data_IF_064121954666
#
_entry.id   IF_064121954666
#
_cell.length_a   1.000
_cell.length_b   1.000
_cell.length_c   1.000
_cell.angle_alpha   90.00
_cell.angle_beta   90.00
_cell.angle_gamma   90.00
#
_symmetry.space_group_name_H-M   'P 1'
#
loop_
_entity.id
_entity.type
_entity.pdbx_description
1 polymer ?
#
# COMPACT_ATOMS: atom_id res chain seq x y z
N UNK A 1 28.20 21.67 27.55
CA UNK A 1 28.11 22.54 27.56
C UNK A 1 27.76 23.45 28.89
N UNK A 2 26.43 23.81 28.85
CA UNK A 2 25.84 24.25 30.62
C UNK A 2 26.41 23.39 31.86
N UNK A 3 26.64 21.56 31.28
CA UNK A 3 27.21 20.95 32.58
C UNK A 3 28.79 21.40 32.50
N UNK A 4 29.30 21.94 31.84
CA UNK A 4 30.76 22.58 31.71
C UNK A 4 30.88 23.42 32.50
N UNK A 5 30.16 24.65 32.24
CA UNK A 5 30.44 26.13 32.51
C UNK A 5 29.75 26.00 33.81
N UNK A 6 28.98 25.15 34.33
CA UNK A 6 28.24 25.24 35.71
C UNK A 6 29.19 24.36 36.72
N UNK A 7 30.37 23.16 36.28
CA UNK A 7 31.46 22.95 36.77
C UNK A 7 32.41 23.94 36.94
N UNK A 8 32.72 24.55 36.01
CA UNK A 8 33.86 25.77 36.31
C UNK A 8 33.31 26.57 36.85
N UNK A 9 32.23 27.36 36.97
CA UNK A 9 31.49 28.21 38.02
C UNK A 9 31.56 27.90 39.63
N UNK A 10 31.61 26.55 39.84
CA UNK A 10 31.63 26.21 40.97
C UNK A 10 33.02 26.30 41.83
N UNK A 11 34.16 26.53 41.25
CA UNK A 11 34.99 27.09 41.66
C UNK A 11 35.27 28.07 42.30
N UNK A 12 35.75 28.03 43.87
CA UNK A 12 35.25 28.86 44.80
C UNK A 12 36.76 29.42 44.71
N UNK A 13 36.97 30.77 44.89
CA UNK A 13 37.93 32.30 45.00
C UNK A 13 38.54 32.15 45.98
N UNK A 14 40.28 31.63 45.89
CA UNK A 14 41.18 31.22 47.29
C UNK A 14 40.40 32.25 48.19
N UNK A 15 41.08 32.08 49.16
CA UNK A 15 40.51 33.05 50.71
C UNK A 15 41.42 34.13 50.36
N UNK A 16 40.85 34.89 49.96
CA UNK A 16 41.56 36.27 50.86
C UNK A 16 42.17 35.96 52.21
N UNK A 17 43.74 37.13 51.76
CA UNK A 17 44.53 37.24 53.19
C UNK A 17 43.84 37.75 54.04
N UNK A 18 43.56 36.84 55.19
CA UNK A 18 42.95 37.83 57.03
C UNK A 18 43.18 38.38 56.84
N UNK A 19 42.25 39.71 57.54
CA UNK A 19 42.16 41.24 58.05
C UNK A 19 43.22 41.55 58.95
N UNK A 20 44.13 39.90 59.64
CA UNK A 20 44.96 40.12 60.52
C UNK A 20 46.58 40.74 59.67
N UNK A 21 46.26 40.39 58.48
CA UNK A 21 47.74 40.77 58.13
C UNK A 21 47.55 42.42 58.07
N UNK A 22 47.02 43.05 58.00
CA UNK A 22 46.97 44.33 58.59
C UNK A 22 47.41 45.03 59.86
N UNK A 23 46.94 43.89 61.11
CA UNK A 23 47.22 44.01 62.44
C UNK A 23 48.62 43.51 62.37
N UNK A 24 49.33 42.65 61.75
CA UNK A 24 50.84 42.15 61.75
C UNK A 24 52.05 43.51 61.53
N UNK A 25 51.29 43.80 60.14
CA UNK A 25 52.00 45.53 59.24
C UNK A 25 51.62 46.17 60.39
N UNK A 26 50.46 46.73 60.68
CA UNK A 26 50.48 47.52 61.87
C UNK A 26 51.38 47.45 62.95
N UNK A 27 51.74 45.96 63.28
CA UNK A 27 52.58 45.98 64.68
C UNK A 27 54.18 45.92 64.13
N UNK A 28 54.46 45.23 63.17
CA UNK A 28 55.57 45.42 62.90
C UNK A 28 56.18 46.79 62.18
N UNK A 29 55.50 48.15 62.15
CA UNK A 29 55.97 49.28 62.38
C UNK A 29 56.12 50.06 63.36
N UNK A 30 55.74 49.11 64.47
CA UNK A 30 55.96 49.85 66.12
C UNK A 30 57.87 49.90 65.85
N UNK A 31 58.27 50.86 66.92
CA UNK A 31 60.24 50.76 67.09
C UNK A 31 59.91 50.23 67.65
N UNK A 32 61.09 48.85 67.97
CA UNK A 32 61.75 48.20 68.44
C UNK A 32 62.48 48.70 69.44
N UNK A 33 61.97 49.71 70.74
CA UNK A 33 62.78 50.47 71.75
C UNK A 33 62.39 49.71 72.51
N UNK A 34 62.13 49.12 73.35
CA UNK A 34 61.67 48.26 74.49
C UNK A 34 61.61 46.89 75.19
N UNK A 35 61.97 45.98 75.92
CA UNK A 35 62.21 45.32 76.49
C UNK A 35 62.12 43.75 75.61
N UNK A 36 63.78 42.99 75.85
CA UNK A 36 63.51 41.61 75.05
C UNK A 36 62.15 40.96 75.23
N UNK A 37 61.38 40.78 75.98
CA UNK A 37 60.43 40.09 76.27
C UNK A 37 59.16 40.66 74.98
N UNK A 38 59.17 41.81 74.94
CA UNK A 38 57.73 42.33 73.94
C UNK A 38 58.24 41.83 72.46
N UNK A 39 59.51 42.15 72.00
CA UNK A 39 59.95 41.43 70.86
C UNK A 39 60.49 39.74 70.57
N UNK A 40 60.14 39.18 71.69
CA UNK A 40 60.06 38.06 71.54
C UNK A 40 58.66 37.15 71.32
N UNK A 41 57.56 38.05 71.81
CA UNK A 41 56.14 37.96 72.04
C UNK A 41 55.36 38.26 70.22
N UNK A 42 56.30 39.29 69.73
CA UNK A 42 55.90 39.68 68.64
C UNK A 42 56.35 38.68 67.49
N UNK A 43 57.31 38.47 67.95
CA UNK A 43 58.00 37.41 66.50
C UNK A 43 57.11 36.16 66.39
N UNK A 44 56.86 35.96 67.81
CA UNK A 44 55.85 34.42 68.19
C UNK A 44 54.44 34.54 67.76
N UNK A 45 53.99 35.71 67.47
CA UNK A 45 52.62 36.46 67.14
C UNK A 45 52.92 36.47 66.01
N UNK A 46 53.95 36.86 65.24
CA UNK A 46 54.08 37.00 63.89
C UNK A 46 53.88 35.34 63.07
N UNK A 47 54.53 34.53 63.78
CA UNK A 47 54.94 33.09 63.21
C UNK A 47 54.12 32.11 63.40
N UNK A 48 53.25 32.42 64.51
CA UNK A 48 52.07 31.51 64.80
C UNK A 48 50.84 32.21 63.86
N UNK A 49 50.60 33.24 63.55
CA UNK A 49 50.03 33.31 62.23
C UNK A 49 50.18 33.67 60.66
N UNK A 50 51.83 33.20 60.32
CA UNK A 50 52.24 32.94 59.37
C UNK A 50 51.94 31.61 59.31
N UNK A 51 52.03 30.75 60.38
CA UNK A 51 51.67 29.47 60.41
C UNK A 51 50.11 29.13 60.17
N UNK A 52 49.68 29.20 60.76
CA UNK A 52 47.75 29.73 60.95
C UNK A 52 47.36 29.76 59.28
N UNK A 53 48.12 30.77 59.12
CA UNK A 53 47.35 31.17 57.34
C UNK A 53 48.07 29.62 56.59
N UNK A 54 49.65 29.47 56.39
CA UNK A 54 49.97 28.64 55.60
C UNK A 54 48.70 27.34 55.95
N UNK A 55 48.41 26.80 57.16
CA UNK A 55 47.57 26.31 57.48
C UNK A 55 46.07 26.26 57.01
N UNK A 56 45.86 27.11 57.02
CA UNK A 56 44.13 27.57 56.29
C UNK A 56 44.25 27.35 55.48
N UNK A 57 45.21 27.53 54.17
CA UNK A 57 45.64 27.70 53.09
C UNK A 57 45.64 25.91 52.54
N UNK A 58 46.69 25.21 53.48
CA UNK A 58 46.39 23.67 52.74
C UNK A 58 45.19 23.08 52.83
N UNK A 59 44.30 23.11 53.87
CA UNK A 59 42.96 22.64 54.23
C UNK A 59 42.18 23.70 53.21
N UNK A 60 41.91 24.64 52.80
CA UNK A 60 41.61 25.21 51.58
C UNK A 60 42.06 24.49 50.05
N UNK A 61 43.09 24.44 49.72
CA UNK A 61 43.51 23.57 49.03
C UNK A 61 42.98 22.13 48.86
N UNK A 62 43.46 21.39 49.98
CA UNK A 62 42.80 20.34 50.40
C UNK A 62 41.53 20.01 49.90
N UNK A 63 40.92 21.03 50.73
CA UNK A 63 39.27 20.85 50.65
C UNK A 63 38.47 20.66 49.26
N UNK A 64 39.11 21.85 48.40
CA UNK A 64 39.07 21.78 47.01
C UNK A 64 39.45 20.71 46.20
N UNK A 65 40.42 20.48 46.30
CA UNK A 65 41.01 19.44 45.37
C UNK A 65 39.98 18.03 45.35
N UNK A 66 39.47 17.61 46.85
CA UNK A 66 38.56 16.86 47.09
C UNK A 66 37.24 16.89 46.24
N UNK A 67 36.55 18.38 46.48
CA UNK A 67 35.57 18.56 45.89
C UNK A 67 35.73 18.35 44.65
N UNK A 68 36.78 19.16 43.78
CA UNK A 68 37.00 19.26 42.28
C UNK A 68 36.89 17.29 41.91
N UNK A 69 37.43 16.53 42.68
CA UNK A 69 37.47 15.30 42.48
C UNK A 69 36.33 14.64 42.67
N UNK A 70 35.64 14.87 43.65
CA UNK A 70 33.83 14.44 43.14
C UNK A 70 33.06 14.77 42.50
N UNK A 71 33.17 16.07 41.86
CA UNK A 71 32.07 16.79 41.08
C UNK A 71 32.64 16.28 39.42
N UNK A 72 34.16 15.97 38.94
CA UNK A 72 34.58 15.47 37.94
C UNK A 72 34.38 14.20 37.59
N UNK A 73 33.80 13.21 38.82
CA UNK A 73 34.17 11.47 39.35
C UNK A 73 31.86 11.64 39.09
N UNK A 74 31.69 12.48 39.11
CA UNK A 74 29.62 12.67 39.40
C UNK A 74 29.80 13.23 37.59
N UNK A 75 30.34 14.02 36.86
CA UNK A 75 30.12 14.40 35.49
C UNK A 75 29.75 13.41 34.23
N UNK A 76 30.85 12.25 34.55
CA UNK A 76 30.48 11.24 33.66
C UNK A 76 29.17 10.37 33.70
N UNK A 77 28.86 10.13 35.48
CA UNK A 77 27.18 9.77 35.49
C UNK A 77 25.74 10.46 35.09
N UNK A 78 26.13 11.81 35.15
CA UNK A 78 25.50 12.74 34.80
C UNK A 78 24.83 13.06 33.31
N UNK A 79 25.96 12.88 32.69
CA UNK A 79 26.19 12.75 31.16
C UNK A 79 25.73 11.05 30.66
N UNK A 80 25.81 10.38 31.76
CA UNK A 80 24.66 8.73 31.22
C UNK A 80 23.26 9.18 31.45
N UNK A 81 22.93 9.67 32.66
CA UNK A 81 21.64 9.67 33.17
C UNK A 81 21.28 10.72 32.24
N UNK A 82 21.50 11.97 31.72
CA UNK A 82 21.30 12.66 30.64
C UNK A 82 20.65 11.93 29.21
N UNK A 83 21.60 11.07 29.01
CA UNK A 83 21.60 10.54 27.62
C UNK A 83 20.43 9.53 27.63
N UNK A 84 20.20 8.68 28.90
CA UNK A 84 19.13 7.75 29.12
C UNK A 84 17.77 8.43 29.41
N UNK A 85 17.93 9.61 29.42
CA UNK A 85 16.19 10.35 29.86
C UNK A 85 16.61 10.69 28.35
N UNK A 86 17.04 11.27 27.45
CA UNK A 86 17.24 11.42 25.89
C UNK A 86 16.53 9.78 25.23
N UNK A 87 16.84 9.09 25.34
CA UNK A 87 16.65 8.09 24.90
C UNK A 87 15.18 7.44 25.30
N UNK A 88 14.51 7.81 26.03
CA UNK A 88 13.15 7.31 27.00
C UNK A 88 12.24 9.01 26.45
N UNK A 89 12.85 9.72 25.94
CA UNK A 89 12.07 10.78 25.59
C UNK A 89 11.66 10.58 24.22
N UNK A 90 12.67 10.20 23.31
CA UNK A 90 12.66 9.70 21.89
C UNK A 90 11.70 8.16 21.76
N UNK A 91 11.94 7.17 22.62
CA UNK A 91 10.89 6.44 22.69
C UNK A 91 9.58 6.94 23.01
N UNK A 92 8.82 7.61 23.80
CA UNK A 92 7.85 8.11 24.29
C UNK A 92 7.50 8.89 22.78
N UNK A 93 8.02 9.01 22.06
CA UNK A 93 7.64 10.29 20.85
C UNK A 93 7.26 9.21 20.01
N UNK A 94 7.96 8.30 19.78
CA UNK A 94 7.85 7.32 18.46
C UNK A 94 6.47 6.04 19.24
N UNK A 95 5.94 6.11 20.35
CA UNK A 95 5.35 5.66 21.01
C UNK A 95 3.63 6.23 20.78
N UNK A 96 3.88 7.65 20.92
CA UNK A 96 2.80 8.47 20.63
C UNK A 96 2.43 8.74 19.37
N UNK A 97 3.32 8.84 18.69
CA UNK A 97 3.55 8.99 16.52
C UNK A 97 2.40 7.27 16.47
N UNK A 98 3.10 6.02 17.14
CA UNK A 98 2.92 4.69 16.54
C UNK A 98 1.34 5.00 16.95
N UNK A 99 0.62 5.31 18.37
CA UNK A 99 -0.63 5.21 19.00
C UNK A 99 -1.87 6.12 17.89
N UNK A 100 -1.11 7.33 17.72
CA UNK A 100 -1.92 7.91 16.28
C UNK A 100 -1.76 7.38 15.57
N UNK A 101 -0.70 6.54 14.83
CA UNK A 101 -1.40 5.93 13.62
C UNK A 101 -2.52 4.81 14.08
N UNK A 102 -2.10 4.13 14.61
CA UNK A 102 -3.04 3.17 15.10
C UNK A 102 -5.00 3.44 15.13
N UNK A 103 -5.31 4.55 16.13
CA UNK A 103 -6.06 5.28 16.05
C UNK A 103 -6.99 5.39 14.87
N UNK A 104 -5.82 6.01 13.80
CA UNK A 104 -6.28 6.20 12.29
C UNK A 104 -6.64 4.92 11.79
N UNK A 105 -6.20 3.97 11.72
CA UNK A 105 -6.72 2.75 11.30
C UNK A 105 -7.84 2.07 12.24
N UNK A 106 -7.70 2.18 13.08
CA UNK A 106 -8.98 1.55 13.98
C UNK A 106 -10.04 2.54 13.24
N UNK A 107 -10.54 4.01 13.52
CA UNK A 107 -11.07 4.62 12.86
C UNK A 107 -11.51 3.96 11.35
N UNK A 108 -10.39 3.66 10.58
CA UNK A 108 -10.57 4.01 8.76
C UNK A 108 -11.73 2.01 9.53
N UNK A 109 -11.42 1.40 10.09
CA UNK A 109 -12.22 0.12 10.12
C UNK A 109 -13.14 0.00 10.69
N UNK A 110 -13.17 0.97 12.19
CA UNK A 110 -15.13 0.98 12.34
C UNK A 110 -16.00 1.79 11.08
N UNK A 111 -15.82 2.63 10.34
CA UNK A 111 -16.02 3.16 9.13
C UNK A 111 -16.42 1.76 8.04
N UNK A 112 -14.97 1.21 7.61
CA UNK A 112 -15.23 -0.38 7.01
C UNK A 112 -16.59 -1.30 7.89
N UNK A 113 -16.66 -1.30 9.31
CA UNK A 113 -17.56 -2.56 10.29
C UNK A 113 -18.88 -1.84 9.48
N UNK A 114 -19.16 -0.53 9.78
CA UNK A 114 -20.35 0.23 9.66
C UNK A 114 -21.05 0.20 8.03
N UNK A 115 -20.32 0.06 7.11
CA UNK A 115 -21.03 -0.55 5.75
C UNK A 115 -20.60 0.39 5.00
N UNK A 116 -20.27 2.37 5.70
CA UNK A 116 -20.23 3.17 4.94
C UNK A 116 -19.71 3.42 3.35
N UNK A 117 -20.13 3.60 2.56
CA UNK A 117 -20.13 3.39 1.22
C UNK A 117 -19.07 4.44 0.88
N UNK A 118 -18.82 5.88 1.81
CA UNK A 118 -17.92 6.35 1.16
C UNK A 118 -17.21 5.81 1.28
N UNK A 119 -16.22 5.00 2.65
CA UNK A 119 -15.08 4.06 2.44
C UNK A 119 -14.71 2.77 1.25
N UNK A 120 -16.28 2.43 0.57
CA UNK A 120 -16.03 1.16 -0.85
C UNK A 120 -15.15 1.93 -1.42
N UNK A 121 -16.54 3.03 -1.81
CA UNK A 121 -15.53 3.94 -3.08
C UNK A 121 -14.52 4.04 -3.06
N UNK A 122 -13.98 5.08 -1.92
CA UNK A 122 -12.52 5.45 -1.27
C UNK A 122 -11.29 4.05 -1.95
N UNK A 123 -11.23 3.18 -1.69
CA UNK A 123 -11.04 1.85 -1.43
C UNK A 123 -11.01 1.03 -2.85
N UNK A 124 -12.00 1.27 -3.75
CA UNK A 124 -11.91 1.24 -5.26
C UNK A 124 -11.75 1.58 -5.51
N UNK A 125 -11.48 3.18 -5.84
CA UNK A 125 -10.51 4.28 -6.60
C UNK A 125 -9.35 4.17 -6.08
N UNK A 126 -8.61 4.01 -5.25
CA UNK A 126 -7.17 3.52 -4.61
C UNK A 126 -6.80 2.27 -5.11
N UNK A 127 -7.40 1.33 -4.97
CA UNK A 127 -6.70 0.10 -5.92
C UNK A 127 -7.06 0.12 -7.42
N UNK A 128 -7.95 0.89 -7.85
CA UNK A 128 -8.03 1.14 -9.15
C UNK A 128 -6.95 1.59 -10.08
N UNK A 129 -6.61 3.03 -9.54
CA UNK A 129 -5.60 3.87 -9.92
C UNK A 129 -3.82 2.82 -10.02
N UNK A 130 -4.18 1.98 -8.62
CA UNK A 130 -2.97 1.17 -8.53
C UNK A 130 -2.66 0.42 -9.53
N UNK A 131 -4.24 -0.24 -9.55
CA UNK A 131 -4.13 -1.65 -10.79
C UNK A 131 -3.70 -1.08 -12.11
N UNK A 132 -3.75 0.32 -12.59
CA UNK A 132 -3.37 0.79 -13.74
C UNK A 132 -1.96 1.28 -14.09
N UNK A 133 -1.67 1.88 -12.79
CA UNK A 133 -0.31 2.48 -12.02
C UNK A 133 0.83 1.05 -12.20
N UNK A 134 0.36 -0.28 -11.72
CA UNK A 134 1.03 -1.31 -11.47
C UNK A 134 1.20 -2.16 -12.78
N UNK A 135 0.46 -2.10 -13.62
CA UNK A 135 0.06 -2.78 -14.83
C UNK A 135 1.30 -1.58 -15.54
N UNK A 136 0.85 -0.62 -15.88
CA UNK A 136 2.03 0.36 -16.72
C UNK A 136 3.61 -0.24 -16.70
N UNK A 137 3.79 -0.05 -15.50
CA UNK A 137 4.57 -0.17 -15.06
C UNK A 137 5.90 -1.81 -15.18
N UNK A 138 4.10 -2.94 -15.31
CA UNK A 138 4.80 -4.04 -15.50
C UNK A 138 4.96 -4.37 -16.88
N UNK A 139 3.71 -3.69 -17.87
CA UNK A 139 4.31 -3.40 -18.95
C UNK A 139 5.95 -3.06 -19.65
N UNK A 140 6.35 -2.15 -19.21
CA UNK A 140 7.41 -1.96 -19.49
C UNK A 140 8.56 -2.79 -19.05
N UNK A 141 8.41 -3.44 -18.33
CA UNK A 141 8.89 -4.74 -17.39
C UNK A 141 9.00 -5.87 -19.00
N UNK A 142 7.83 -5.80 -19.12
CA UNK A 142 7.56 -7.02 -20.10
C UNK A 142 8.49 -6.62 -21.55
N UNK A 143 8.24 -5.38 -22.04
CA UNK A 143 9.36 -4.69 -22.81
C UNK A 143 10.77 -4.95 -22.31
N UNK A 144 11.67 -4.61 -21.19
CA UNK A 144 13.03 -4.95 -20.89
C UNK A 144 13.00 -6.77 -21.05
N UNK A 145 12.13 -7.35 -20.31
CA UNK A 145 12.52 -8.61 -21.15
C UNK A 145 12.24 -9.16 -21.90
N UNK A 146 11.44 -8.48 -22.94
CA UNK A 146 11.73 -8.91 -24.72
C UNK A 146 13.15 -8.65 -25.21
N UNK A 147 13.47 -7.25 -24.28
CA UNK A 147 15.06 -6.86 -25.12
C UNK A 147 16.02 -7.94 -24.56
N UNK A 148 16.16 -8.30 -23.18
CA UNK A 148 16.90 -9.58 -22.76
C UNK A 148 16.42 -10.74 -23.85
N UNK A 149 15.60 -11.17 -23.89
CA UNK A 149 15.27 -12.40 -24.90
C UNK A 149 16.39 -12.21 -25.97
N UNK A 150 15.67 -11.34 -26.55
CA UNK A 150 16.30 -10.57 -27.96
C UNK A 150 18.06 -10.44 -28.02
N UNK A 151 18.41 -10.09 -26.77
CA UNK A 151 20.14 -10.33 -26.20
C UNK A 151 20.39 -11.79 -26.25
N UNK A 152 19.75 -12.56 -25.60
CA UNK A 152 20.33 -14.12 -25.40
C UNK A 152 19.58 -15.06 -26.51
N UNK A 153 18.94 -14.77 -26.99
CA UNK A 153 17.87 -15.88 -28.10
C UNK A 153 19.21 -16.32 -29.33
N UNK A 154 19.57 -15.26 -30.18
CA UNK A 154 20.61 -15.45 -30.87
C UNK A 154 22.01 -15.93 -30.55
N UNK A 155 22.85 -15.53 -29.49
CA UNK A 155 23.85 -16.20 -29.28
C UNK A 155 23.74 -17.99 -28.86
N UNK A 156 22.87 -18.18 -28.33
CA UNK A 156 22.15 -19.34 -28.05
C UNK A 156 21.41 -20.27 -28.51
N UNK A 157 20.92 -19.47 -29.95
CA UNK A 157 20.68 -20.01 -31.43
C UNK A 157 22.45 -21.27 -31.92
N UNK A 158 23.11 -20.39 -31.75
CA UNK A 158 24.41 -20.95 -32.36
C UNK A 158 25.04 -21.90 -31.30
N UNK A 159 24.69 -21.83 -30.11
CA UNK A 159 25.39 -22.55 -29.07
C UNK A 159 24.92 -23.93 -29.07
N UNK A 160 23.27 -24.23 -29.16
CA UNK A 160 22.51 -25.10 -28.71
C UNK A 160 21.93 -25.92 -30.26
N UNK A 161 22.24 -25.05 -31.13
CA UNK A 161 21.18 -25.75 -32.67
C UNK A 161 20.34 -24.76 -33.16
N UNK A 162 20.46 -23.68 -33.91
CA UNK A 162 19.46 -22.61 -34.50
C UNK A 162 18.51 -23.35 -35.31
N UNK A 163 18.54 -24.68 -35.99
CA UNK A 163 17.47 -25.64 -36.30
C UNK A 163 17.50 -26.75 -35.79
N UNK A 164 17.63 -26.55 -34.13
CA UNK A 164 17.67 -27.80 -33.34
C UNK A 164 15.69 -27.20 -32.80
N UNK A 165 14.81 -28.43 -32.93
CA UNK A 165 13.86 -27.78 -32.98
C UNK A 165 13.35 -28.84 -31.79
N UNK A 166 12.82 -28.44 -30.23
CA UNK A 166 12.20 -28.95 -29.57
C UNK A 166 11.05 -29.21 -29.53
N UNK A 167 10.03 -30.51 -29.77
CA UNK A 167 8.72 -30.25 -30.76
C UNK A 167 8.35 -28.83 -31.83
N UNK A 168 7.45 -27.91 -31.27
CA UNK A 168 7.14 -26.92 -32.02
C UNK A 168 7.85 -25.53 -32.14
N UNK A 169 8.65 -25.28 -31.12
CA UNK A 169 9.57 -24.57 -30.95
C UNK A 169 11.35 -24.28 -31.05
N UNK A 170 11.91 -23.64 -31.95
CA UNK A 170 13.54 -23.41 -31.41
C UNK A 170 13.95 -23.71 -30.44
N UNK A 171 14.90 -24.81 -29.88
CA UNK A 171 15.36 -24.97 -29.13
C UNK A 171 16.61 -23.71 -28.23
N UNK A 172 16.90 -22.86 -28.98
CA UNK A 172 17.11 -21.43 -28.37
C UNK A 172 16.39 -20.63 -27.81
N UNK A 173 15.00 -20.47 -28.51
CA UNK A 173 14.07 -19.73 -27.71
C UNK A 173 13.53 -20.21 -26.00
N UNK A 174 13.63 -21.85 -26.32
CA UNK A 174 13.39 -22.40 -25.15
C UNK A 174 14.34 -21.86 -23.91
N UNK A 175 15.50 -21.99 -24.48
CA UNK A 175 16.61 -22.29 -23.71
C UNK A 175 16.66 -20.34 -23.10
N UNK A 176 17.00 -19.35 -23.54
CA UNK A 176 16.81 -17.97 -23.52
C UNK A 176 15.30 -18.15 -22.11
N UNK A 177 14.40 -18.24 -22.66
CA UNK A 177 13.21 -18.32 -21.77
C UNK A 177 13.47 -19.48 -20.27
N UNK A 178 14.05 -20.11 -20.30
CA UNK A 178 14.38 -20.85 -19.12
C UNK A 178 15.50 -19.69 -18.62
N UNK A 179 16.61 -19.31 -19.05
CA UNK A 179 17.40 -18.02 -18.26
C UNK A 179 16.80 -17.03 -17.39
N UNK A 180 16.01 -16.71 -18.55
CA UNK A 180 14.81 -15.16 -18.12
C UNK A 180 13.85 -15.78 -16.68
N UNK A 181 13.54 -16.89 -16.83
CA UNK A 181 12.33 -17.17 -15.68
C UNK A 181 13.26 -17.28 -14.53
N UNK A 182 14.10 -18.16 -14.61
CA UNK A 182 15.14 -18.09 -13.34
C UNK A 182 15.58 -17.09 -12.89
N UNK A 183 15.98 -16.43 -13.76
CA UNK A 183 16.49 -14.79 -13.05
C UNK A 183 15.35 -14.10 -12.53
N UNK A 184 14.13 -13.70 -13.17
CA UNK A 184 12.88 -13.43 -12.73
C UNK A 184 12.59 -14.18 -11.25
N UNK A 185 12.77 -15.51 -11.31
CA UNK A 185 12.34 -16.39 -9.64
C UNK A 185 13.20 -16.09 -8.66
N UNK A 186 14.47 -15.73 -8.98
CA UNK A 186 15.80 -15.59 -8.07
C UNK A 186 15.89 -14.01 -7.88
N UNK A 187 15.57 -13.35 -8.57
CA UNK A 187 15.06 -11.55 -8.06
C UNK A 187 13.87 -11.49 -7.11
N UNK A 188 12.90 -12.39 -7.88
CA UNK A 188 12.16 -12.22 -6.75
C UNK A 188 12.55 -13.14 -5.31
N UNK A 189 12.55 -14.10 -4.91
CA UNK A 189 13.32 -14.65 -4.13
C UNK A 189 14.38 -13.42 -3.24
N UNK A 190 15.36 -13.16 -3.85
CA UNK A 190 16.18 -11.67 -3.44
C UNK A 190 15.16 -10.41 -2.80
N UNK A 191 14.65 -10.02 -3.33
CA UNK A 191 13.32 -8.65 -2.62
C UNK A 191 12.50 -9.28 -1.69
N UNK A 192 11.58 -10.54 -1.28
CA UNK A 192 11.30 -11.05 -0.92
C UNK A 192 12.25 -11.21 0.58
N UNK A 193 13.60 -11.84 0.21
CA UNK A 193 14.63 -11.87 1.42
C UNK A 193 15.58 -10.60 2.26
N UNK A 194 14.67 -9.32 1.34
CA UNK A 194 15.32 -8.38 1.62
C UNK A 194 13.86 -7.12 2.27
N UNK A 195 12.59 -8.16 1.96
CA UNK A 195 11.48 -7.51 2.79
C UNK A 195 11.31 -6.23 2.13
N UNK A 196 11.18 -6.46 1.02
CA UNK A 196 10.81 -5.13 0.21
C UNK A 196 10.09 -5.40 0.03
N UNK A 197 9.41 -6.47 -0.99
CA UNK A 197 8.03 -7.08 -1.42
C UNK A 197 7.84 -8.76 -0.35
N UNK A 198 6.30 -8.55 -0.25
CA UNK A 198 5.60 -9.36 0.37
C UNK A 198 4.66 -10.68 -0.08
N UNK A 199 4.95 -10.87 -1.61
CA UNK A 199 4.31 -11.87 -1.88
C UNK A 199 4.68 -13.35 -1.74
N UNK A 200 5.55 -14.13 -0.63
CA UNK A 200 6.12 -14.89 0.32
C UNK A 200 5.86 -14.90 1.53
N UNK A 201 4.98 -15.24 2.40
CA UNK A 201 5.16 -14.21 3.48
C UNK A 201 5.69 -15.74 4.61
N UNK A 202 5.49 -16.79 3.79
CA UNK A 202 6.63 -17.87 4.38
C UNK A 202 8.36 -17.82 4.56
N UNK A 203 8.84 -16.93 3.73
CA UNK A 203 10.45 -15.83 3.78
C UNK A 203 10.63 -15.19 4.80
N UNK A 204 8.95 -14.39 5.02
CA UNK A 204 8.92 -13.19 6.65
C UNK A 204 9.10 -13.60 7.37
N UNK A 205 8.67 -14.86 8.03
CA UNK A 205 9.21 -15.83 9.52
C UNK A 205 10.26 -16.56 9.35
N UNK A 206 10.87 -16.29 7.93
CA UNK A 206 12.38 -17.33 8.52
C UNK A 206 13.41 -16.38 9.22
N UNK A 207 13.66 -17.01 9.82
CA UNK A 207 15.11 -16.87 11.10
C UNK A 207 16.19 -15.58 10.24
N UNK A 208 16.60 -14.86 11.35
CA UNK A 208 17.44 -13.57 10.17
C UNK A 208 18.94 -13.74 9.81
N UNK A 209 19.30 -15.52 10.03
CA UNK A 209 20.73 -15.82 9.59
C UNK A 209 19.92 -16.53 8.35
N UNK A 210 19.39 -17.34 7.99
CA UNK A 210 18.43 -18.28 6.93
C UNK A 210 18.16 -17.06 5.94
N UNK A 211 17.72 -16.33 6.31
CA UNK A 211 17.58 -15.05 5.17
C UNK A 211 18.49 -13.92 4.61
N UNK A 212 20.03 -13.85 5.14
CA UNK A 212 21.02 -13.15 4.86
C UNK A 212 21.63 -14.56 4.05
N UNK A 213 21.65 -15.38 4.44
CA UNK A 213 22.21 -16.75 3.70
C UNK A 213 21.37 -16.92 2.56
N UNK A 214 20.00 -16.77 1.86
CA UNK A 214 19.36 -16.86 0.87
C UNK A 214 19.68 -15.59 0.23
N UNK A 215 19.67 -13.93 0.79
CA UNK A 215 19.88 -13.44 -0.04
C UNK A 215 21.55 -12.71 -0.95
N UNK A 216 22.17 -13.36 0.22
CA UNK A 216 23.86 -13.98 -0.75
C UNK A 216 23.89 -15.34 -1.66
N UNK A 217 22.77 -16.43 -1.58
CA UNK A 217 22.59 -17.03 -2.38
C UNK A 217 22.12 -16.55 -3.67
N UNK A 218 21.03 -16.03 -3.66
CA UNK A 218 19.94 -15.67 -4.81
C UNK A 218 20.76 -14.18 -5.23
N UNK A 219 21.65 -13.83 -4.80
CA UNK A 219 22.56 -12.61 -5.06
C UNK A 219 23.58 -13.35 -6.31
N UNK A 220 23.92 -13.98 -5.27
CA UNK A 220 25.64 -15.01 -6.23
C UNK A 220 24.80 -15.22 -7.38
N UNK A 221 23.96 -15.91 -7.43
CA UNK A 221 23.20 -16.82 -8.86
C UNK A 221 22.75 -15.56 -9.31
N UNK A 222 22.50 -14.46 -9.30
CA UNK A 222 21.96 -13.38 -10.50
C UNK A 222 23.14 -12.55 -11.30
N UNK A 223 24.37 -12.52 -10.21
CA UNK A 223 25.19 -12.04 -10.42
C UNK A 223 26.26 -13.03 -11.53
N UNK A 224 25.93 -14.03 -11.00
CA UNK A 224 26.97 -15.60 -12.30
C UNK A 224 25.87 -15.22 -13.52
N UNK A 225 24.20 -15.42 -13.27
CA UNK A 225 23.89 -15.24 -14.56
C UNK A 225 23.94 -13.70 -15.15
N UNK A 226 24.40 -12.76 -15.01
CA UNK A 226 24.50 -11.34 -15.37
C UNK A 226 25.79 -11.78 -15.88
N UNK A 227 26.43 -11.65 -15.84
CA UNK A 227 27.94 -12.20 -16.50
C UNK A 227 27.84 -13.35 -17.38
N UNK A 228 27.46 -14.29 -17.38
CA UNK A 228 26.62 -15.28 -18.36
C UNK A 228 26.10 -14.09 -19.54
N UNK A 229 25.18 -13.69 -18.93
CA UNK A 229 24.56 -12.65 -20.44
C UNK A 229 25.49 -11.28 -21.02
N UNK A 230 26.79 -10.90 -20.43
CA UNK A 230 26.92 -10.07 -20.35
C UNK A 230 27.77 -10.55 -21.60
N UNK A 231 28.48 -12.04 -21.26
CA UNK A 231 29.25 -12.62 -22.65
C UNK A 231 28.23 -13.21 -23.79
N UNK A 232 27.00 -13.46 -23.64
CA UNK A 232 26.11 -13.98 -24.75
C UNK A 232 26.17 -12.46 -25.72
N UNK A 233 25.96 -11.56 -24.88
CA UNK A 233 25.39 -9.81 -25.33
C UNK A 233 26.38 -10.20 -26.51
N UNK A 234 27.72 -9.43 -25.97
CA UNK A 234 29.52 -9.56 -26.60
C UNK A 234 29.45 -10.71 -27.76
N UNK A 235 29.05 -12.01 -27.54
CA UNK A 235 28.86 -12.84 -28.35
C UNK A 235 27.89 -12.43 -29.52
N UNK A 236 26.51 -11.91 -28.97
CA UNK A 236 25.87 -11.56 -30.59
C UNK A 236 26.41 -10.17 -31.18
N UNK A 237 27.01 -9.03 -30.38
CA UNK A 237 27.49 -8.18 -31.47
C UNK A 237 28.73 -9.11 -32.73
N UNK A 238 29.47 -9.85 -31.85
CA UNK A 238 30.47 -10.92 -32.70
C UNK A 238 30.08 -11.69 -34.07
N UNK A 239 29.05 -12.24 -33.58
CA UNK A 239 27.96 -13.25 -34.84
C UNK A 239 27.72 -11.68 -35.78
N UNK A 240 27.15 -10.80 -35.35
CA UNK A 240 26.47 -10.28 -36.06
C UNK A 240 27.48 -9.42 -37.30
N UNK A 241 28.80 -9.29 -36.50
CA UNK A 241 29.81 -8.74 -37.29
C UNK A 241 30.37 -10.20 -38.33
N UNK A 242 30.50 -11.02 -37.74
CA UNK A 242 31.33 -12.26 -39.15
C UNK A 242 30.07 -12.32 -39.88
N UNK A 243 28.65 -11.87 -39.69
CA UNK A 243 27.94 -12.38 -40.86
C UNK A 243 27.62 -11.24 -41.82
N UNK A 244 27.84 -10.21 -41.28
CA UNK A 244 27.76 -9.18 -41.71
C UNK A 244 29.75 -8.29 -43.13
N UNK A 245 30.40 -9.38 -42.43
CA UNK A 245 31.79 -9.41 -43.17
C UNK A 245 31.42 -10.63 -44.09
N UNK A 246 30.79 -11.50 -43.61
CA UNK A 246 30.56 -12.60 -44.76
C UNK A 246 29.24 -11.92 -45.84
N UNK A 247 28.17 -11.59 -45.85
CA UNK A 247 27.61 -10.85 -46.51
C UNK A 247 28.59 -10.13 -47.75
N UNK A 248 29.52 -8.62 -46.82
CA UNK A 248 30.15 -8.36 -48.05
C UNK A 248 30.75 -9.27 -48.92
N UNK A 249 31.62 -9.74 -48.30
CA UNK A 249 32.65 -10.81 -48.95
C UNK A 249 32.07 -11.57 -49.98
N UNK A 250 30.91 -12.00 -49.70
CA UNK A 250 29.95 -12.97 -51.06
C UNK A 250 29.60 -11.87 -51.97
N UNK A 251 28.84 -10.67 -51.39
CA UNK A 251 28.85 -9.33 -52.46
C UNK A 251 29.90 -9.13 -53.29
N UNK A 252 30.95 -9.58 -53.03
CA UNK A 252 32.39 -8.92 -53.93
C UNK A 252 32.75 -7.50 -53.39
N UNK A 253 32.35 -7.15 -52.38
CA UNK A 253 32.61 -5.69 -51.73
C UNK A 253 33.73 -5.74 -50.66
N UNK A 254 35.03 -5.16 -50.75
CA UNK A 254 36.25 -4.45 -49.70
C UNK A 254 35.41 -4.40 -48.17
N UNK A 255 35.34 -5.15 -47.21
CA UNK A 255 34.62 -4.83 -46.36
C UNK A 255 35.63 -3.34 -45.09
N UNK A 256 34.95 -2.51 -45.47
CA UNK A 256 35.08 -1.23 -44.21
C UNK A 256 35.21 -1.78 -42.97
N UNK A 257 36.58 -1.75 -42.23
CA UNK A 257 36.20 -1.66 -40.69
C UNK A 257 35.85 -0.30 -40.16
N UNK A 258 35.04 -0.17 -39.97
CA UNK A 258 34.31 0.89 -38.80
C UNK A 258 35.40 0.87 -37.37
N UNK A 259 36.07 1.90 -37.54
CA UNK A 259 37.24 2.41 -36.11
C UNK A 259 36.37 2.72 -35.19
N UNK A 260 35.30 2.45 -34.67
CA UNK A 260 34.49 3.35 -33.57
C UNK A 260 33.44 2.25 -32.97
N UNK A 261 33.54 0.76 -33.59
CA UNK A 261 32.54 -0.49 -33.56
C UNK A 261 32.71 -0.83 -31.72
N UNK A 262 33.95 -0.42 -31.06
CA UNK A 262 34.21 -1.14 -29.65
C UNK A 262 32.76 -0.12 -29.10
N UNK A 263 32.53 0.61 -28.78
CA UNK A 263 31.34 1.12 -28.08
C UNK A 263 29.83 0.49 -28.39
N UNK A 264 29.45 0.55 -29.45
CA UNK A 264 28.34 -0.58 -29.39
C UNK A 264 28.63 -2.07 -28.65
N UNK A 265 29.45 -2.67 -28.61
CA UNK A 265 29.91 -3.83 -28.01
C UNK A 265 29.79 -3.58 -26.68
N UNK A 266 30.42 -2.61 -26.44
CA UNK A 266 30.46 -2.32 -24.81
C UNK A 266 28.85 -2.14 -24.08
N UNK A 267 28.48 -1.18 -24.99
CA UNK A 267 26.94 -1.01 -24.53
C UNK A 267 25.67 -2.23 -24.26
N UNK A 268 25.96 -3.27 -25.71
CA UNK A 268 25.36 -3.96 -25.21
C UNK A 268 25.99 -5.59 -24.58
N UNK A 269 27.36 -5.39 -23.79
CA UNK A 269 27.40 -6.14 -22.87
C UNK A 269 27.66 -5.46 -21.30
N UNK A 270 27.21 -4.26 -21.67
CA UNK A 270 26.55 -3.51 -20.10
C UNK A 270 24.83 -3.37 -19.85
N UNK A 271 24.71 -3.51 -20.90
CA UNK A 271 23.35 -3.21 -21.01
C UNK A 271 22.82 -5.23 -20.09
N UNK A 272 23.89 -6.53 -21.20
CA UNK A 272 23.15 -7.79 -20.46
C UNK A 272 23.83 -7.85 -19.57
N UNK A 273 24.65 -7.26 -18.68
CA UNK A 273 24.81 -7.36 -17.34
C UNK A 273 23.76 -6.69 -16.39
N UNK A 274 23.72 -5.37 -17.07
CA UNK A 274 22.84 -4.70 -16.17
C UNK A 274 21.18 -5.16 -15.92
N UNK A 275 20.79 -5.61 -17.06
CA UNK A 275 18.96 -6.19 -17.50
C UNK A 275 18.97 -7.09 -16.33
N UNK A 276 19.46 -8.04 -16.11
CA UNK A 276 19.89 -8.49 -14.76
C UNK A 276 19.10 -8.65 -13.74
N UNK A 277 19.40 -7.35 -13.47
CA UNK A 277 19.00 -6.72 -11.76
C UNK A 277 17.43 -5.57 -11.99
N UNK A 278 17.88 -5.08 -13.31
CA UNK A 278 16.63 -4.56 -13.62
C UNK A 278 14.94 -5.00 -13.66
N UNK A 279 15.69 -6.68 -14.22
CA UNK A 279 14.66 -7.71 -14.09
C UNK A 279 14.26 -8.26 -13.15
N UNK A 280 14.89 -7.94 -12.10
CA UNK A 280 15.01 -8.26 -10.40
C UNK A 280 13.70 -7.35 -9.78
N UNK A 281 14.03 -6.19 -10.38
CA UNK A 281 12.97 -5.22 -9.66
C UNK A 281 11.48 -5.44 -10.57
N UNK A 282 11.20 -6.28 -11.37
CA UNK A 282 9.50 -6.48 -11.94
C UNK A 282 9.60 -6.95 -10.58
N UNK A 283 9.28 -7.43 -9.41
CA UNK A 283 8.91 -7.88 -8.37
C UNK A 283 8.08 -7.19 -7.55
N UNK A 284 8.33 -5.85 -7.67
CA UNK A 284 7.97 -4.56 -7.02
C UNK A 284 6.45 -4.06 -7.61
N UNK A 285 6.44 -3.40 -8.71
CA UNK A 285 5.01 -3.74 -9.71
C UNK A 285 4.23 -4.96 -9.18
N UNK A 286 4.84 -6.08 -9.91
CA UNK A 286 4.07 -7.16 -9.77
C UNK A 286 3.38 -7.24 -8.37
N UNK A 287 4.11 -7.35 -7.04
CA UNK A 287 3.15 -7.51 -6.33
C UNK A 287 2.01 -6.34 -5.63
N UNK A 288 2.08 -4.98 -6.05
CA UNK A 288 1.24 -4.08 -6.79
C UNK A 288 -0.05 -4.40 -7.19
N UNK A 289 0.38 -5.00 -8.31
CA UNK A 289 -0.41 -5.56 -9.20
C UNK A 289 -1.41 -6.24 -8.59
N UNK A 290 -0.81 -7.27 -8.06
CA UNK A 290 -1.25 -8.55 -7.95
C UNK A 290 -2.25 -8.07 -6.42
N UNK A 291 -1.97 -7.70 -5.77
CA UNK A 291 -3.19 -6.78 -4.96
C UNK A 291 -3.78 -6.11 -5.14
N UNK A 292 -3.88 -5.18 -6.21
CA UNK A 292 -4.80 -4.14 -7.15
C UNK A 292 -6.00 -5.37 -7.96
N UNK A 293 -5.12 -6.21 -8.23
CA UNK A 293 -5.99 -7.43 -9.53
C UNK A 293 -7.02 -8.03 -8.40
N UNK A 294 -6.69 -8.31 -7.23
CA UNK A 294 -7.53 -9.02 -6.37
C UNK A 294 -8.87 -8.57 -6.38
N UNK A 295 -8.38 -7.20 -6.12
CA UNK A 295 -9.57 -6.12 -5.54
C UNK A 295 -10.97 -5.78 -7.05
N UNK A 296 -9.88 -5.78 -8.13
CA UNK A 296 -10.94 -5.15 -9.38
C UNK A 296 -11.17 -6.12 -9.74
N UNK A 297 -10.46 -7.64 -9.74
CA UNK A 297 -11.31 -8.44 -9.95
C UNK A 297 -12.87 -8.99 -9.47
N UNK A 298 -12.41 -9.16 -7.62
CA UNK A 298 -13.61 -9.03 -7.29
C UNK A 298 -14.95 -8.05 -7.81
N UNK A 299 -14.59 -6.75 -7.89
CA UNK A 299 -15.19 -6.01 -8.10
C UNK A 299 -15.71 -6.18 -9.83
N UNK A 300 -15.24 -6.60 -10.80
CA UNK A 300 -15.91 -6.94 -11.78
C UNK A 300 -16.46 -7.80 -11.91
N UNK A 301 -16.05 -9.03 -10.88
CA UNK A 301 -17.19 -10.69 -10.75
C UNK A 301 -18.45 -10.15 -10.21
N UNK A 302 -18.35 -8.74 -9.29
CA UNK A 302 -19.79 -8.15 -8.64
C UNK A 302 -20.67 -7.72 -9.81
N UNK A 303 -20.02 -6.50 -10.29
CA UNK A 303 -20.71 -5.87 -11.63
C UNK A 303 -20.89 -6.88 -13.02
N UNK A 304 -20.53 -7.93 -13.41
CA UNK A 304 -20.55 -9.33 -14.12
C UNK A 304 -22.28 -9.91 -14.01
N UNK A 305 -22.19 -10.29 -12.61
CA UNK A 305 -22.93 -10.75 -11.81
C UNK A 305 -24.49 -10.13 -12.00
N UNK A 306 -23.95 -8.81 -11.48
CA UNK A 306 -25.57 -7.87 -11.57
C UNK A 306 -25.59 -7.15 -13.03
N UNK A 307 -24.96 -7.53 -13.96
CA UNK A 307 -25.07 -7.28 -15.71
C UNK A 307 -25.98 -8.60 -15.57
N UNK A 308 -25.60 -9.49 -15.83
CA UNK A 308 -26.39 -11.13 -16.00
C UNK A 308 -28.02 -10.88 -15.46
N UNK A 309 -28.23 -10.62 -14.35
CA UNK A 309 -28.87 -10.49 -13.79
C UNK A 309 -30.02 -9.64 -14.14
N UNK A 310 -29.71 -8.56 -14.52
CA UNK A 310 -30.54 -7.53 -15.43
C UNK A 310 -31.06 -8.00 -16.34
N UNK A 311 -29.75 -8.60 -17.43
CA UNK A 311 -30.10 -9.17 -18.55
C UNK A 311 -30.91 -10.62 -18.35
N UNK A 312 -30.78 -11.46 -17.73
CA UNK A 312 -31.68 -12.77 -17.55
C UNK A 312 -33.43 -12.22 -17.05
N UNK A 313 -33.25 -10.84 -16.36
CA UNK A 313 -34.90 -10.19 -16.08
C UNK A 313 -35.10 -9.47 -17.22
N UNK A 314 -34.51 -8.78 -18.21
CA UNK A 314 -34.65 -8.33 -19.21
C UNK A 314 -35.30 -9.20 -20.15
N UNK A 315 -34.53 -10.53 -20.62
CA UNK A 315 -34.95 -11.04 -21.60
C UNK A 315 -36.39 -12.14 -21.23
N UNK A 316 -36.20 -12.51 -19.14
CA UNK A 316 -37.70 -12.93 -18.89
C UNK A 316 -38.99 -12.04 -18.91
N UNK A 317 -38.45 -10.84 -18.60
CA UNK A 317 -39.93 -10.04 -19.29
C UNK A 317 -40.00 -9.64 -20.38
N UNK A 318 -39.30 -9.33 -21.40
CA UNK A 318 -39.67 -9.73 -22.93
C UNK A 318 -40.31 -11.40 -22.93
N UNK A 319 -39.85 -12.51 -22.99
CA UNK A 319 -40.47 -13.48 -22.91
C UNK A 319 -41.92 -13.59 -22.73
N UNK A 320 -41.96 -13.42 -21.23
CA UNK A 320 -43.52 -13.01 -20.62
C UNK A 320 -44.06 -12.42 -21.59
N UNK A 321 -44.01 -10.77 -21.89
CA UNK A 321 -44.52 -10.43 -22.88
C UNK A 321 -45.26 -10.64 -23.91
N UNK A 322 -44.17 -11.59 -24.65
CA UNK A 322 -44.18 -11.65 -25.92
C UNK A 322 -45.37 -13.17 -25.81
N UNK A 323 -45.01 -13.78 -24.82
CA UNK A 323 -46.08 -14.85 -24.70
C UNK A 323 -47.31 -14.28 -24.19
N UNK A 324 -47.84 -13.39 -23.43
CA UNK A 324 -48.84 -13.10 -23.53
C UNK A 324 -49.37 -12.53 -24.97
N UNK A 325 -48.49 -11.96 -25.84
CA UNK A 325 -49.12 -11.52 -27.38
C UNK A 325 -49.51 -12.47 -28.24
N UNK A 326 -48.36 -13.54 -28.02
CA UNK A 326 -48.76 -14.95 -28.58
C UNK A 326 -50.10 -15.31 -28.45
N UNK A 327 -50.56 -15.53 -26.93
CA UNK A 327 -51.64 -16.00 -26.15
C UNK A 327 -53.09 -14.93 -27.26
N UNK A 328 -52.60 -13.77 -26.88
CA UNK A 328 -53.54 -12.61 -27.55
C UNK A 328 -53.54 -12.83 -29.29
N UNK A 329 -52.51 -13.07 -29.50
CA UNK A 329 -53.08 -12.94 -31.13
C UNK A 329 -53.26 -14.43 -31.36
N UNK A 330 -53.18 -15.56 -30.88
CA UNK A 330 -53.95 -16.71 -31.07
C UNK A 330 -55.65 -17.09 -30.64
N UNK A 331 -56.05 -15.88 -29.34
CA UNK A 331 -57.10 -16.07 -28.73
C UNK A 331 -57.81 -15.16 -30.41
N UNK A 332 -57.58 -13.90 -30.61
CA UNK A 332 -57.77 -13.16 -32.13
C UNK A 332 -58.27 -14.32 -32.84
N UNK A 333 -57.31 -15.18 -33.53
CA UNK A 333 -57.06 -15.86 -34.47
C UNK A 333 -58.52 -16.95 -35.00
N UNK A 334 -58.67 -17.42 -33.25
CA UNK A 334 -60.17 -18.47 -32.97
C UNK A 334 -61.20 -17.51 -32.90
N UNK A 335 -61.43 -15.96 -32.59
CA UNK A 335 -62.65 -15.79 -32.37
C UNK A 335 -63.20 -14.94 -33.51
N UNK A 336 -61.93 -14.15 -34.53
CA UNK A 336 -62.26 -13.53 -35.54
C UNK A 336 -63.90 -14.41 -36.19
N UNK A 337 -62.73 -15.88 -36.77
CA UNK A 337 -63.96 -16.51 -37.47
C UNK A 337 -65.40 -17.11 -36.59
N UNK A 338 -65.35 -17.27 -35.42
CA UNK A 338 -66.62 -17.59 -34.53
C UNK A 338 -67.37 -16.79 -34.51
N UNK A 339 -66.78 -15.54 -34.45
CA UNK A 339 -67.73 -14.31 -34.40
C UNK A 339 -68.34 -13.87 -35.85
N UNK A 340 -67.71 -14.29 -37.21
CA UNK A 340 -68.44 -13.94 -37.74
C UNK A 340 -69.35 -14.97 -38.57
N UNK A 341 -69.56 -16.05 -37.58
CA UNK A 341 -70.46 -17.74 -37.61
C UNK A 341 -71.55 -17.32 -37.04
N UNK A 342 -71.31 -16.30 -35.52
CA UNK A 342 -72.00 -16.17 -34.91
C UNK A 342 -73.30 -15.15 -35.25
N UNK A 343 -72.33 -14.23 -36.17
CA UNK A 343 -73.05 -12.81 -36.42
C UNK A 343 -74.11 -13.39 -37.77
N UNK A 344 -73.51 -14.76 -38.94
CA UNK A 344 -73.88 -15.07 -40.02
C UNK A 344 -75.34 -15.51 -39.37
N UNK A 345 -74.88 -16.99 -38.12
CA UNK A 345 -76.01 -17.34 -37.80
C UNK A 345 -77.33 -16.91 -37.29
N UNK A 346 -77.05 -15.51 -36.35
CA UNK A 346 -77.41 -14.86 -35.91
C UNK A 346 -78.86 -13.84 -37.10
N UNK A 347 -78.24 -13.43 -37.98
CA UNK A 347 -78.75 -12.97 -39.55
C UNK A 347 -79.66 -14.31 -39.90
N UNK A 348 -79.16 -15.57 -39.77
CA UNK A 348 -80.49 -16.56 -40.47
C UNK A 348 -81.29 -16.85 -39.56
N UNK A 349 -81.04 -16.88 -37.89
CA UNK A 349 -82.32 -17.19 -37.31
C UNK A 349 -83.07 -15.80 -37.23
N UNK A 350 -82.01 -14.31 -37.07
CA UNK A 350 -83.24 -13.01 -36.95
C UNK A 350 -84.54 -13.55 -38.45
N UNK A 351 -84.01 -14.08 -39.67
CA UNK A 351 -84.59 -14.22 -40.59
C UNK A 351 -85.34 -15.06 -40.29
N UNK A 352 -85.56 -16.26 -39.59
CA UNK A 352 -86.30 -17.50 -39.74
C UNK A 352 -87.41 -16.57 -38.15
N UNK A 353 -87.04 -16.21 -37.73
CA UNK A 353 -88.30 -15.58 -36.90
C UNK A 353 -88.91 -14.24 -37.38
N UNK A 354 -88.29 -13.28 -37.97
CA UNK A 354 -89.29 -12.78 -38.84
C UNK A 354 -90.46 -13.18 -39.52
N UNK A 355 -89.78 -15.07 -40.27
CA UNK A 355 -91.02 -15.74 -41.29
C UNK A 355 -91.86 -15.88 -40.06
N UNK A 356 -91.65 -16.71 -39.09
CA UNK A 356 -92.54 -17.53 -38.22
C UNK A 356 -93.28 -15.93 -37.42
N UNK A 357 -92.68 -14.80 -37.27
CA UNK A 357 -93.73 -13.94 -36.80
C UNK A 357 -94.60 -13.11 -37.83
N UNK A 358 -94.39 -13.46 -39.13
CA UNK A 358 -95.18 -13.26 -40.35
C UNK A 358 -96.33 -13.80 -40.54
N UNK A 359 -96.79 -14.69 -39.54
CA UNK A 359 -97.72 -16.11 -39.51
C UNK A 359 -98.46 -16.73 -38.17
N UNK A 360 -98.39 -15.70 -37.32
CA UNK A 360 -99.03 -15.59 -35.74
C UNK A 360 -99.98 -14.24 -35.65
N UNK A 361 -101.28 -13.78 -36.46
CA UNK A 361 -102.13 -13.08 -36.03
C UNK A 361 -102.68 -13.40 -34.34
N UNK A 362 -102.64 -11.95 -34.20
CA UNK A 362 -103.19 -11.46 -32.80
C UNK A 362 -104.37 -11.71 -32.63
N UNK A 363 -105.56 -11.65 -31.76
CA UNK A 363 -105.39 -11.46 -30.69
C UNK A 363 -106.53 -11.69 -29.37
N UNK A 364 -106.23 -12.54 -28.51
CA UNK A 364 -107.08 -12.31 -27.09
C UNK A 364 -106.83 -11.57 -25.65
N UNK A 365 -107.30 -10.40 -25.48
CA UNK A 365 -107.19 -10.00 -24.43
C UNK A 365 -108.27 -10.69 -23.28
N UNK A 366 -107.73 -10.74 -21.95
CA UNK A 366 -108.24 -10.77 -20.82
C UNK A 366 -107.19 -10.44 -19.70
N UNK A 367 -108.35 -9.84 -18.68
CA UNK A 367 -107.49 -8.75 -17.86
C UNK A 367 -107.16 -9.87 -16.09
N UNK A 368 -105.94 -9.87 -15.67
CA UNK A 368 -106.96 -9.40 -14.09
C UNK A 368 -105.57 -9.52 -13.51
N UNK A 369 -105.42 -8.01 -12.74
CA UNK A 369 -104.56 -7.98 -11.72
C UNK A 369 -103.20 -8.42 -10.85
N UNK A 370 -102.51 -7.63 -10.25
CA UNK A 370 -101.60 -7.98 -9.49
C UNK A 370 -101.25 -8.61 -8.14
N UNK A 371 -99.49 -8.98 -8.30
CA UNK A 371 -98.96 -9.37 -6.62
C UNK A 371 -97.84 -9.18 -6.38
N UNK A 372 -97.23 -8.73 -5.29
CA UNK A 372 -96.13 -8.46 -4.65
C UNK A 372 -95.45 -9.48 -4.60
N UNK A 373 -93.63 -9.41 -5.07
CA UNK A 373 -92.87 -9.90 -3.71
C UNK A 373 -91.57 -9.65 -4.48
N UNK A 374 -90.69 -8.81 -4.46
CA UNK A 374 -89.63 -8.70 -2.82
C UNK A 374 -89.10 -10.14 -2.93
N UNK A 375 -87.24 -9.60 -2.92
CA UNK A 375 -86.06 -10.57 -2.13
C UNK A 375 -85.91 -12.10 -3.12
N UNK A 376 -84.36 -12.24 -2.63
CA UNK A 376 -83.36 -11.78 -1.75
C UNK A 376 -82.35 -11.90 -2.37
N UNK A 377 -81.22 -12.11 -1.86
CA UNK A 377 -79.66 -12.65 -1.91
C UNK A 377 -78.37 -11.84 -2.55
N UNK A 378 -78.38 -11.26 -1.70
CA UNK A 378 -76.81 -10.77 -1.43
C UNK A 378 -76.31 -11.88 -0.61
N UNK A 379 -75.09 -11.89 -0.57
CA UNK A 379 -73.90 -12.20 0.51
C UNK A 379 -72.28 -12.37 -0.27
N UNK A 380 -71.98 -11.10 -0.07
CA UNK A 380 -71.03 -10.49 1.08
C UNK A 380 -70.25 -11.55 1.20
N UNK A 381 -68.42 -11.31 0.99
CA UNK A 381 -67.23 -11.25 2.09
C UNK A 381 -66.32 -10.81 1.69
N UNK A 382 -65.39 -9.79 2.10
CA UNK A 382 -64.37 -9.10 1.80
C UNK A 382 -63.62 -9.11 3.18
N UNK A 383 -62.51 -8.51 3.12
CA UNK A 383 -61.12 -8.91 3.21
C UNK A 383 -60.09 -8.75 4.67
N UNK A 384 -58.74 -9.52 3.94
CA UNK A 384 -57.68 -9.21 5.06
C UNK A 384 -56.58 -8.67 4.18
N UNK A 385 -56.22 -7.43 4.70
CA UNK A 385 -54.72 -6.78 4.97
C UNK A 385 -53.60 -7.12 5.90
N UNK A 386 -52.45 -7.28 5.09
CA UNK A 386 -51.51 -7.52 5.97
C UNK A 386 -50.75 -5.75 5.86
N UNK A 387 -49.93 -5.27 7.47
CA UNK A 387 -49.28 -4.48 7.44
C UNK A 387 -48.16 -4.51 7.63
N UNK A 388 -47.08 -3.57 6.67
CA UNK A 388 -45.77 -3.88 7.46
C UNK A 388 -45.05 -2.29 7.57
N UNK A 389 -44.86 -1.60 8.91
CA UNK A 389 -43.96 -0.33 9.20
C UNK A 389 -42.90 -0.09 8.35
N UNK A 390 -43.17 1.32 7.89
CA UNK A 390 -41.92 2.32 7.79
C UNK A 390 -41.62 2.78 9.49
N UNK A 391 -40.08 3.10 9.39
CA UNK A 391 -39.09 3.73 10.54
C UNK A 391 -38.13 4.63 9.68
N UNK A 392 -39.20 6.01 10.23
CA UNK A 392 -39.06 7.22 9.39
C UNK A 392 -38.21 8.50 10.61
N UNK A 393 -36.62 8.56 10.84
CA UNK A 393 -35.81 9.00 11.87
C UNK A 393 -34.51 9.77 11.04
N UNK A 394 -35.16 11.45 11.21
CA UNK A 394 -34.05 12.86 10.81
C UNK A 394 -35.25 13.57 11.81
N UNK A 395 -34.43 14.95 12.43
CA UNK A 395 -33.35 14.81 13.33
C UNK A 395 -33.60 15.82 13.98
N UNK A 396 -32.90 15.85 15.37
CA UNK A 396 -33.27 16.90 16.34
C UNK A 396 -31.74 17.79 16.07
N UNK A 397 -31.83 19.09 15.87
CA UNK A 397 -30.76 19.98 16.41
C UNK A 397 -30.78 20.25 17.75
N UNK A 398 -29.72 20.64 18.54
CA UNK A 398 -29.41 21.71 19.43
C UNK A 398 -28.15 21.66 20.22
N UNK A 399 -26.93 22.49 20.15
CA UNK A 399 -26.11 23.12 21.38
C UNK A 399 -24.34 23.32 20.61
N UNK A 400 -24.33 24.25 20.23
CA UNK A 400 -23.79 25.74 20.85
C UNK A 400 -22.49 25.44 21.78
N UNK A 401 -21.43 26.18 20.88
CA UNK A 401 -20.65 27.21 20.99
C UNK A 401 -19.96 26.40 22.34
N UNK A 402 -18.57 26.66 22.21
CA UNK A 402 -17.23 26.87 23.13
C UNK A 402 -16.67 25.88 22.69
N UNK A 403 -14.78 26.52 22.43
CA UNK A 403 -14.27 27.16 23.10
C UNK A 403 -12.60 27.24 22.63
N UNK A 404 -11.78 28.07 22.30
CA UNK A 404 -10.53 28.26 21.40
C UNK A 404 -9.84 27.18 20.66
#
# INVERSE_FOLDING_TARGET
ERLENDYQAATDAPPLPPEWLSVVQTISELPRQGDPVVSSILENIQDEVVSAHEETLKAYQKSSAERHRLLSALQPQWRALAGKLSKTKDVVAITQERADAVDKHMANYEAIRDNEDSIARALMASSMTQFFISGLVLLVAVMGGLINFQLIAMPMAEMVGGNSYTGGFKTSDIAALVIIMVEIAMGLFLLESLRITKLFPVIAHMDDKMRKRMMVITFSILFILAGIEASLAYMRDLLALDREALKQSLAGVSALNAEFRWIPSIGQMVMGFILPFALAFVAIPLESFIHASRTVLGVMTVAVLRTLIICLRLVGGLAHQLSKMLVFGYDMLITVPLSLEKLVRQGINARHESRVAGSAEQPVVLSAEPTDSALESQLADKPRASRRRTKTAAPDTDLAAQQN
#
